data_IF_885186755517
#
_entry.id   IF_885186755517
#
_cell.length_a   1.000
_cell.length_b   1.000
_cell.length_c   1.000
_cell.angle_alpha   90.00
_cell.angle_beta   90.00
_cell.angle_gamma   90.00
#
_symmetry.space_group_name_H-M   'P 1'
#
loop_
_entity.id
_entity.type
_entity.pdbx_description
1 polymer ?
#
# COMPACT_ATOMS: atom_id res chain seq x y z
N UNK A 1 -67.69 2.77 56.58
CA UNK A 1 -66.91 4.09 55.61
C UNK A 1 -65.60 4.24 55.50
N UNK A 2 -64.97 2.74 55.50
CA UNK A 2 -63.53 2.93 55.95
C UNK A 2 -62.66 2.45 54.59
N UNK A 3 -62.94 2.34 53.24
CA UNK A 3 -62.38 1.58 52.32
C UNK A 3 -62.09 2.73 51.01
N UNK A 4 -61.93 3.65 51.42
CA UNK A 4 -61.18 5.05 50.73
C UNK A 4 -59.88 5.44 50.61
N UNK A 5 -59.85 5.40 52.05
CA UNK A 5 -58.20 6.25 52.62
C UNK A 5 -57.03 5.07 52.44
N UNK A 6 -57.77 3.75 52.84
CA UNK A 6 -56.37 3.26 51.96
C UNK A 6 -55.73 3.04 50.92
N UNK A 7 -57.04 2.89 50.11
CA UNK A 7 -56.58 2.94 48.46
C UNK A 7 -56.19 3.70 47.82
N UNK A 8 -56.39 5.20 48.48
CA UNK A 8 -55.47 6.39 48.15
C UNK A 8 -54.49 6.23 48.75
N UNK A 9 -54.01 5.64 49.90
CA UNK A 9 -52.98 6.08 50.66
C UNK A 9 -51.73 4.42 49.67
N UNK A 10 -52.41 3.55 49.88
CA UNK A 10 -51.61 2.64 48.63
C UNK A 10 -51.03 3.36 46.99
N UNK A 11 -52.06 3.82 46.61
CA UNK A 11 -51.77 4.49 45.12
C UNK A 11 -50.80 5.55 45.20
N UNK A 12 -50.77 6.20 46.32
CA UNK A 12 -49.67 7.64 46.60
C UNK A 12 -48.57 6.86 47.06
N UNK A 13 -47.98 5.58 47.39
CA UNK A 13 -47.24 4.97 47.99
C UNK A 13 -46.29 4.38 46.94
N UNK A 14 -47.55 3.97 46.35
CA UNK A 14 -46.76 3.01 44.51
C UNK A 14 -46.24 4.18 43.85
N UNK A 15 -46.79 5.46 43.76
CA UNK A 15 -46.59 6.02 42.97
C UNK A 15 -45.24 6.88 42.85
N UNK A 16 -44.81 7.01 44.68
CA UNK A 16 -43.97 7.94 45.19
C UNK A 16 -42.60 6.43 45.46
N UNK A 17 -42.97 5.54 45.29
CA UNK A 17 -42.31 4.34 44.95
C UNK A 17 -41.74 4.42 43.79
N UNK A 18 -42.81 4.39 42.70
CA UNK A 18 -42.51 4.68 41.05
C UNK A 18 -41.84 5.57 40.75
N UNK A 19 -41.79 6.50 41.69
CA UNK A 19 -41.10 7.93 41.13
C UNK A 19 -39.52 8.23 41.49
N UNK A 20 -39.95 7.72 42.98
CA UNK A 20 -38.61 7.32 43.27
C UNK A 20 -37.51 5.50 42.23
N UNK A 21 -38.10 5.08 41.89
CA UNK A 21 -37.80 4.17 41.30
C UNK A 21 -36.95 4.67 39.88
N UNK A 22 -38.13 6.02 39.20
CA UNK A 22 -38.00 6.68 38.27
C UNK A 22 -36.64 7.60 38.00
N UNK A 23 -36.71 7.95 39.03
CA UNK A 23 -35.24 8.95 39.85
C UNK A 23 -34.20 8.60 40.24
N UNK A 24 -34.39 7.06 40.79
CA UNK A 24 -33.27 5.99 41.00
C UNK A 24 -32.84 5.54 39.45
N UNK A 25 -33.96 5.24 38.62
CA UNK A 25 -33.09 4.82 37.44
C UNK A 25 -32.59 5.27 36.45
N UNK A 26 -32.75 7.23 36.61
CA UNK A 26 -31.95 8.36 36.07
C UNK A 26 -30.67 8.36 36.69
N UNK A 27 -30.61 8.02 38.17
CA UNK A 27 -29.17 8.07 38.40
C UNK A 27 -28.30 6.89 38.77
N UNK A 28 -29.01 5.38 38.18
CA UNK A 28 -28.19 4.22 38.17
C UNK A 28 -27.79 4.02 36.57
N UNK A 29 -28.00 4.93 36.10
CA UNK A 29 -27.27 4.33 34.47
C UNK A 29 -25.61 4.85 34.65
N UNK A 30 -24.82 4.17 34.88
CA UNK A 30 -23.37 4.39 34.96
C UNK A 30 -22.73 4.58 33.56
N UNK A 31 -23.44 5.10 33.14
CA UNK A 31 -22.94 5.13 31.63
C UNK A 31 -24.12 6.78 31.22
N UNK A 32 -24.06 7.78 32.08
CA UNK A 32 -23.87 9.41 31.38
C UNK A 32 -22.71 9.21 30.33
N UNK A 33 -23.30 9.28 29.07
CA UNK A 33 -23.10 9.20 28.01
C UNK A 33 -21.79 10.70 27.65
N UNK A 34 -20.44 10.11 28.06
CA UNK A 34 -19.65 11.40 28.20
C UNK A 34 -19.55 12.35 27.34
N UNK A 35 -19.71 12.19 26.03
CA UNK A 35 -19.81 12.78 24.71
C UNK A 35 -20.93 13.95 25.19
N UNK A 36 -21.92 13.76 26.33
CA UNK A 36 -22.82 14.94 26.53
C UNK A 36 -21.96 16.23 26.86
N UNK A 37 -21.54 15.59 28.31
CA UNK A 37 -20.48 16.90 28.69
C UNK A 37 -19.97 17.60 28.28
N UNK A 38 -20.04 17.38 26.66
CA UNK A 38 -18.79 18.41 25.68
C UNK A 38 -19.92 18.50 25.13
N UNK A 39 -21.00 18.72 24.43
CA UNK A 39 -21.77 18.84 23.85
C UNK A 39 -22.24 18.23 22.25
N UNK A 40 -21.41 17.06 22.45
CA UNK A 40 -21.40 16.27 21.57
C UNK A 40 -22.91 15.24 21.42
N UNK A 41 -23.58 15.66 20.04
CA UNK A 41 -24.43 14.69 19.93
C UNK A 41 -24.60 13.37 19.57
N UNK A 42 -25.26 12.09 19.49
CA UNK A 42 -24.62 10.52 19.10
C UNK A 42 -24.55 10.86 17.62
N UNK A 43 -25.29 11.17 16.69
CA UNK A 43 -25.29 11.52 15.49
C UNK A 43 -24.35 12.16 15.18
N UNK A 44 -23.51 12.99 15.93
CA UNK A 44 -21.84 14.15 15.33
C UNK A 44 -20.94 13.01 15.59
N UNK A 45 -20.92 11.58 16.34
CA UNK A 45 -19.93 11.19 16.66
C UNK A 45 -18.71 10.44 15.46
N UNK A 46 -19.16 10.99 14.31
CA UNK A 46 -18.85 10.67 12.93
C UNK A 46 -18.12 11.88 11.93
N UNK A 47 -18.38 12.84 12.75
CA UNK A 47 -18.67 14.08 11.94
C UNK A 47 -17.05 14.75 12.66
N UNK A 48 -16.41 15.51 11.39
CA UNK A 48 -15.26 16.42 11.89
C UNK A 48 -15.75 17.78 12.69
N UNK A 49 -16.87 17.93 12.66
CA UNK A 49 -16.76 19.19 13.26
C UNK A 49 -16.40 19.17 14.76
N UNK A 50 -16.87 17.86 15.50
CA UNK A 50 -16.98 17.72 17.02
C UNK A 50 -15.70 18.04 17.22
N UNK A 51 -14.59 17.83 16.41
CA UNK A 51 -12.96 17.25 16.46
C UNK A 51 -12.51 18.10 17.93
N UNK A 52 -13.26 19.92 17.90
CA UNK A 52 -12.73 20.43 19.04
C UNK A 52 -12.65 20.12 20.20
N UNK A 53 -14.19 19.27 20.68
CA UNK A 53 -15.25 19.39 21.85
C UNK A 53 -14.58 17.35 22.25
N UNK A 54 -14.02 16.61 21.02
CA UNK A 54 -13.01 15.70 21.61
C UNK A 54 -11.98 15.78 21.62
N UNK A 55 -11.17 16.59 21.03
CA UNK A 55 -9.55 16.91 21.59
C UNK A 55 -10.01 17.75 23.16
N UNK A 56 -11.04 18.25 23.23
CA UNK A 56 -11.25 18.61 24.91
C UNK A 56 -11.41 17.64 26.05
N UNK A 57 -12.06 16.53 25.28
CA UNK A 57 -12.69 15.44 25.94
C UNK A 57 -10.91 14.76 26.71
N UNK A 58 -9.98 15.03 25.55
CA UNK A 58 -8.51 14.33 25.99
C UNK A 58 -8.22 14.72 27.45
N UNK A 59 -8.74 15.67 28.37
CA UNK A 59 -8.30 16.06 29.31
C UNK A 59 -9.21 15.88 30.48
N UNK A 60 -10.00 14.96 30.33
CA UNK A 60 -11.09 14.52 31.10
C UNK A 60 -10.35 13.72 32.33
N UNK A 61 -10.89 13.74 33.74
CA UNK A 61 -10.18 13.37 34.63
C UNK A 61 -10.34 11.76 34.62
N UNK A 62 -11.29 11.26 33.91
CA UNK A 62 -11.64 9.79 33.61
C UNK A 62 -11.13 9.07 32.77
N UNK A 63 -9.67 8.02 32.93
CA UNK A 63 -9.69 7.34 31.93
C UNK A 63 -10.54 6.94 30.32
N UNK A 64 -11.75 6.38 31.20
CA UNK A 64 -12.76 5.64 30.30
C UNK A 64 -13.34 7.53 29.14
N UNK A 65 -13.58 8.01 29.60
CA UNK A 65 -13.45 9.68 28.76
C UNK A 65 -13.08 9.66 27.76
N UNK A 66 -11.12 9.58 28.29
CA UNK A 66 -10.39 10.07 27.43
C UNK A 66 -10.04 8.88 26.22
N UNK A 67 -10.20 7.92 26.71
CA UNK A 67 -10.37 6.31 25.52
C UNK A 67 -11.23 6.57 25.18
N UNK A 68 -12.37 6.80 25.59
CA UNK A 68 -13.19 7.25 24.41
C UNK A 68 -13.42 8.33 23.34
N UNK A 69 -12.71 9.70 23.61
CA UNK A 69 -12.13 10.22 22.84
C UNK A 69 -11.35 9.57 21.62
N UNK A 70 -10.10 9.10 22.05
CA UNK A 70 -9.71 8.47 21.65
C UNK A 70 -9.79 7.70 20.02
N UNK A 71 -11.03 6.90 21.13
CA UNK A 71 -11.48 5.98 20.19
C UNK A 71 -12.15 6.53 18.93
N UNK A 72 -12.90 7.65 18.77
CA UNK A 72 -13.66 8.82 18.08
C UNK A 72 -12.67 9.52 17.38
N UNK A 73 -11.19 10.13 18.00
CA UNK A 73 -10.44 10.48 17.02
C UNK A 73 -10.11 9.71 15.74
N UNK A 74 -9.67 8.26 16.60
CA UNK A 74 -9.12 7.39 15.44
C UNK A 74 -9.97 6.95 14.05
N UNK A 75 -11.27 7.07 14.50
CA UNK A 75 -12.59 6.85 13.70
C UNK A 75 -12.03 7.72 12.17
N UNK A 76 -11.62 9.28 12.81
CA UNK A 76 -11.59 10.24 11.84
C UNK A 76 -10.06 10.46 11.00
N UNK A 77 -9.29 9.45 11.31
CA UNK A 77 -7.67 9.11 11.18
C UNK A 77 -7.53 10.65 10.16
N UNK A 78 -6.75 10.79 9.17
CA UNK A 78 -5.87 11.81 8.94
C UNK A 78 -6.68 13.11 9.08
N UNK A 79 -8.09 13.53 9.29
CA UNK A 79 -9.00 14.21 9.28
C UNK A 79 -8.78 14.66 10.49
N UNK A 80 -8.09 14.30 11.82
CA UNK A 80 -7.63 14.72 13.00
C UNK A 80 -6.34 15.26 13.28
N UNK A 81 -5.54 14.96 12.30
CA UNK A 81 -4.39 15.92 12.55
C UNK A 81 -4.27 17.12 13.73
N UNK A 82 -5.29 17.98 13.65
CA UNK A 82 -5.46 18.70 14.96
C UNK A 82 -4.78 18.26 16.36
N UNK A 83 -5.56 16.70 16.30
CA UNK A 83 -5.45 16.24 17.74
C UNK A 83 -4.16 15.67 17.91
N UNK A 84 -3.46 15.65 17.26
CA UNK A 84 -1.60 15.22 17.44
C UNK A 84 -0.79 15.76 18.60
N UNK A 85 -0.64 16.65 19.09
CA UNK A 85 -0.15 17.73 20.27
C UNK A 85 -0.81 16.76 21.48
N UNK A 86 -2.04 17.22 21.29
CA UNK A 86 -2.42 16.06 22.76
C UNK A 86 -2.50 14.57 23.31
N UNK A 87 -2.30 13.64 21.71
CA UNK A 87 -2.60 12.33 21.43
C UNK A 87 -1.39 12.43 22.30
N UNK A 88 0.03 13.28 21.56
CA UNK A 88 1.42 12.59 21.77
C UNK A 88 1.64 12.50 23.64
N UNK A 89 0.99 13.86 24.17
CA UNK A 89 1.35 13.90 25.60
C UNK A 89 0.32 12.88 26.32
N UNK A 90 -0.76 12.45 26.04
CA UNK A 90 -1.41 11.66 25.95
C UNK A 90 -0.48 9.88 26.02
N UNK A 91 -0.42 9.61 24.99
CA UNK A 91 1.10 8.57 24.81
C UNK A 91 2.37 8.75 25.75
N UNK A 92 2.63 10.30 26.14
CA UNK A 92 3.99 9.88 27.09
C UNK A 92 4.21 9.80 28.30
N UNK A 93 2.55 10.56 28.97
CA UNK A 93 2.36 10.52 30.07
C UNK A 93 0.97 10.35 30.83
N UNK A 94 0.29 9.97 30.34
CA UNK A 94 -1.07 9.41 31.07
C UNK A 94 -0.83 8.38 32.08
N UNK A 95 -1.38 9.02 33.52
CA UNK A 95 -1.24 7.96 34.31
C UNK A 95 -1.91 6.94 34.27
N UNK A 96 -2.65 6.43 32.89
CA UNK A 96 -3.63 5.24 32.74
C UNK A 96 -2.94 4.43 31.39
N UNK A 97 -2.65 3.39 31.67
CA UNK A 97 -1.72 2.60 30.78
C UNK A 97 -2.82 2.31 29.35
N UNK A 98 -4.11 1.50 30.11
CA UNK A 98 -4.86 1.60 28.12
C UNK A 98 -4.82 2.99 27.61
N UNK A 99 -4.47 4.19 28.54
CA UNK A 99 -5.01 5.62 27.43
C UNK A 99 -3.78 5.58 26.94
N UNK A 100 -2.45 5.60 27.14
CA UNK A 100 -1.73 5.61 26.86
C UNK A 100 -1.28 4.12 25.39
N UNK A 101 -1.91 3.50 25.58
CA UNK A 101 -1.95 2.26 24.60
C UNK A 101 -2.86 2.50 23.12
N UNK A 102 -4.20 3.67 23.68
CA UNK A 102 -5.08 3.58 23.04
C UNK A 102 -4.32 4.98 21.94
N UNK A 103 -3.64 6.05 22.49
CA UNK A 103 -3.12 6.99 21.85
C UNK A 103 -2.15 6.83 20.89
N UNK A 104 -1.12 5.63 21.26
CA UNK A 104 -0.24 5.35 20.53
C UNK A 104 -0.76 4.85 19.00
N UNK A 105 -1.68 3.46 19.07
CA UNK A 105 -3.07 3.28 18.26
C UNK A 105 -3.45 4.43 17.63
N UNK A 106 -3.77 5.42 18.16
CA UNK A 106 -4.18 6.79 17.45
C UNK A 106 -3.31 7.43 16.66
N UNK A 107 -2.20 7.53 17.11
CA UNK A 107 -1.10 8.22 16.08
C UNK A 107 -0.65 7.33 14.78
N UNK A 108 -0.50 6.29 15.31
CA UNK A 108 -0.64 5.32 14.12
C UNK A 108 -1.83 5.41 12.58
N UNK A 109 -2.84 6.02 13.44
CA UNK A 109 -3.80 6.03 12.45
C UNK A 109 -4.64 7.36 11.62
N UNK A 110 -4.04 8.63 12.47
CA UNK A 110 -3.82 10.15 12.18
C UNK A 110 -2.82 10.24 11.20
N UNK A 111 -1.75 9.95 11.76
CA UNK A 111 0.09 10.16 11.14
C UNK A 111 0.48 8.80 10.46
N UNK A 112 0.21 8.49 10.25
CA UNK A 112 0.58 6.70 8.93
C UNK A 112 1.85 7.54 8.17
N UNK A 113 2.78 6.72 9.28
CA UNK A 113 4.47 7.07 7.80
C UNK A 113 4.67 8.06 7.43
N UNK A 114 4.71 9.09 8.65
CA UNK A 114 5.42 10.80 8.20
C UNK A 114 6.46 10.83 9.36
N UNK A 115 7.84 11.27 8.79
CA UNK A 115 8.74 11.47 9.58
C UNK A 115 8.92 12.37 11.01
N UNK A 116 7.64 12.61 11.35
CA UNK A 116 7.57 13.36 12.27
C UNK A 116 7.00 12.55 13.25
N UNK A 117 6.16 11.28 13.17
CA UNK A 117 5.61 10.38 13.31
C UNK A 117 6.27 8.88 14.00
N UNK A 118 7.59 9.30 12.91
CA UNK A 118 8.72 8.10 13.64
C UNK A 118 9.81 8.68 14.97
N UNK A 119 9.63 9.93 14.59
CA UNK A 119 10.55 11.08 15.75
C UNK A 119 9.14 10.50 16.96
N UNK A 120 8.32 10.71 17.06
CA UNK A 120 7.60 10.92 17.84
C UNK A 120 7.66 9.33 18.64
N UNK A 121 7.49 8.59 17.73
CA UNK A 121 7.26 6.98 18.11
C UNK A 121 8.66 6.40 18.93
N UNK A 122 9.70 6.93 18.65
CA UNK A 122 10.89 7.00 19.41
C UNK A 122 11.11 7.34 20.54
N UNK A 123 10.56 8.67 20.75
CA UNK A 123 10.31 9.40 22.14
C UNK A 123 9.42 8.34 22.65
N UNK A 124 8.40 8.15 22.19
CA UNK A 124 6.88 7.54 23.49
C UNK A 124 7.56 5.98 23.57
N UNK A 125 8.89 5.57 23.03
CA UNK A 125 9.10 4.21 23.26
C UNK A 125 9.98 4.80 24.25
N UNK A 126 10.96 5.61 24.76
CA UNK A 126 11.91 5.95 25.11
C UNK A 126 11.50 6.08 26.92
N UNK A 127 9.87 7.24 27.07
CA UNK A 127 9.32 7.03 28.07
C UNK A 127 8.38 6.53 28.86
N UNK A 128 8.35 5.34 27.94
CA UNK A 128 7.19 4.18 28.16
C UNK A 128 8.29 2.56 28.60
N UNK A 129 7.32 1.64 29.03
CA UNK A 129 8.12 0.56 29.68
C UNK A 129 7.27 -0.60 29.17
N UNK A 130 7.89 -1.77 29.01
CA UNK A 130 7.28 -3.22 28.84
C UNK A 130 6.91 -2.87 27.34
N UNK A 131 5.63 -3.53 27.37
CA UNK A 131 4.78 -3.63 26.27
C UNK A 131 4.49 -2.59 25.37
N UNK A 132 4.30 -1.36 25.63
CA UNK A 132 3.97 -0.21 25.45
C UNK A 132 5.50 0.46 24.72
N UNK A 133 6.59 0.52 25.01
CA UNK A 133 8.19 0.61 24.49
C UNK A 133 7.80 -0.28 23.11
N UNK A 134 7.58 -1.73 23.70
CA UNK A 134 7.61 -2.89 22.11
C UNK A 134 6.30 -2.45 21.17
N UNK A 135 5.51 -1.66 21.50
CA UNK A 135 4.82 -1.58 20.66
C UNK A 135 4.76 -0.10 19.84
N UNK A 136 5.47 0.90 20.41
CA UNK A 136 5.87 2.05 19.65
C UNK A 136 7.32 1.75 18.74
N UNK A 137 8.26 0.93 19.76
CA UNK A 137 9.23 0.87 18.81
C UNK A 137 8.69 -0.01 17.47
N UNK A 138 7.72 -1.02 17.13
CA UNK A 138 7.53 -2.00 16.38
C UNK A 138 6.63 -0.67 15.33
N UNK A 139 5.71 0.08 16.19
CA UNK A 139 5.52 1.20 14.92
C UNK A 139 6.84 1.97 14.16
N UNK A 140 7.66 2.19 14.77
CA UNK A 140 8.62 3.00 14.37
C UNK A 140 9.74 2.47 13.37
N UNK A 141 9.52 1.19 13.81
CA UNK A 141 10.56 0.60 12.76
C UNK A 141 9.65 -0.22 11.38
N UNK A 142 8.25 -0.19 11.82
CA UNK A 142 7.15 -0.29 10.70
C UNK A 142 6.81 0.66 9.53
N UNK A 143 7.34 2.24 10.17
CA UNK A 143 7.37 3.43 9.53
C UNK A 143 8.81 3.48 9.03
N UNK A 144 9.81 2.81 9.43
CA UNK A 144 11.25 3.38 8.87
C UNK A 144 11.19 1.80 7.63
N UNK A 145 10.78 0.78 7.82
CA UNK A 145 10.55 -0.21 6.73
C UNK A 145 9.55 0.32 5.68
N UNK A 146 8.49 1.14 5.96
CA UNK A 146 7.73 2.12 4.77
C UNK A 146 8.13 2.89 4.24
N UNK A 147 9.30 3.66 4.86
CA UNK A 147 10.08 4.79 4.62
C UNK A 147 11.11 4.48 3.85
N UNK A 148 11.91 3.26 4.12
CA UNK A 148 12.70 2.87 3.27
C UNK A 148 11.93 2.09 1.71
N UNK A 149 11.21 1.64 2.43
CA UNK A 149 10.21 0.99 0.82
C UNK A 149 9.42 2.62 0.08
N UNK A 150 9.51 3.53 0.80
CA UNK A 150 9.05 5.00 -0.17
C UNK A 150 10.42 5.36 -0.46
N UNK A 151 11.58 4.94 -0.07
CA UNK A 151 12.79 5.88 -0.28
C UNK A 151 13.72 4.91 -1.29
N UNK A 152 13.61 3.47 -1.18
CA UNK A 152 14.55 2.38 -1.65
C UNK A 152 13.45 1.69 -3.54
N UNK A 153 12.16 2.19 -3.37
CA UNK A 153 10.83 1.61 -4.35
C UNK A 153 10.25 3.01 -4.88
N UNK A 154 10.23 3.33 -6.58
CA UNK A 154 9.77 4.32 -6.82
C UNK A 154 10.44 4.64 -8.63
N UNK A 155 12.11 4.97 -7.90
CA UNK A 155 12.41 5.27 -9.87
C UNK A 155 14.02 4.21 -9.77
N UNK A 156 13.66 3.46 -10.71
CA UNK A 156 15.05 2.90 -11.27
C UNK A 156 15.76 4.12 -12.27
N UNK A 157 16.83 4.31 -12.10
CA UNK A 157 17.29 5.72 -12.93
C UNK A 157 18.88 4.45 -13.49
N UNK A 158 18.25 4.37 -14.97
CA UNK A 158 19.33 3.58 -16.18
C UNK A 158 19.98 4.48 -16.48
N UNK A 159 21.64 4.84 -16.64
CA UNK A 159 22.23 5.62 -17.18
C UNK A 159 22.93 4.85 -18.36
N UNK A 160 22.36 5.12 -19.36
CA UNK A 160 23.50 4.23 -20.76
C UNK A 160 24.95 4.59 -21.08
N UNK A 161 25.80 4.30 -21.13
CA UNK A 161 27.13 4.57 -21.67
C UNK A 161 26.59 5.90 -23.14
N UNK A 162 26.41 5.49 -23.35
CA UNK A 162 25.95 5.95 -24.78
C UNK A 162 24.82 7.01 -25.14
N UNK A 163 24.38 8.09 -23.91
CA UNK A 163 23.93 8.82 -23.25
C UNK A 163 21.89 9.05 -23.42
N UNK A 164 21.68 7.65 -23.51
CA UNK A 164 20.32 7.27 -23.08
C UNK A 164 19.98 7.30 -21.79
N UNK A 165 19.48 8.09 -21.52
CA UNK A 165 18.88 8.09 -19.99
C UNK A 165 16.98 6.97 -19.94
N UNK A 166 17.05 6.54 -19.28
CA UNK A 166 16.02 5.83 -18.77
C UNK A 166 15.65 5.59 -17.64
N UNK A 167 14.29 6.19 -16.93
CA UNK A 167 13.96 5.97 -15.77
C UNK A 167 12.50 5.15 -15.62
N UNK A 168 12.79 3.85 -14.93
CA UNK A 168 11.17 3.25 -14.41
C UNK A 168 10.80 3.49 -13.33
N UNK A 169 9.26 3.66 -13.11
CA UNK A 169 8.29 4.49 -12.35
C UNK A 169 7.73 3.58 -11.86
N UNK A 170 7.32 2.69 -10.93
CA UNK A 170 6.42 1.89 -10.83
C UNK A 170 5.19 2.81 -10.14
N UNK A 171 3.99 2.76 -11.03
CA UNK A 171 2.85 4.01 -10.35
C UNK A 171 1.70 3.14 -9.54
N UNK A 172 2.36 3.35 -8.20
CA UNK A 172 1.09 2.45 -7.53
C UNK A 172 -0.35 3.24 -7.06
N UNK A 173 -0.22 4.15 -7.94
CA UNK A 173 -1.58 5.14 -7.64
C UNK A 173 -1.79 5.38 -9.02
N UNK A 174 -3.76 5.58 -8.73
CA UNK A 174 -4.82 5.79 -10.20
C UNK A 174 -4.59 7.10 -9.51
N UNK A 175 -4.81 8.07 -10.21
CA UNK A 175 -5.39 9.34 -10.47
C UNK A 175 -7.07 9.47 -10.18
N UNK A 176 -7.40 9.51 -9.21
CA UNK A 176 -8.87 9.89 -8.94
C UNK A 176 -9.28 11.48 -9.58
N UNK A 177 -10.25 11.51 -10.66
CA UNK A 177 -10.88 12.78 -10.71
C UNK A 177 -12.00 12.67 -10.37
N UNK A 178 -12.19 13.01 -9.02
CA UNK A 178 -12.65 13.17 -7.74
C UNK A 178 -14.26 13.40 -8.66
N UNK A 179 -15.08 12.26 -7.99
CA UNK A 179 -16.00 12.43 -6.80
C UNK A 179 -15.93 10.83 -6.08
N UNK A 180 -15.05 11.35 -4.72
CA UNK A 180 -14.71 10.23 -3.80
C UNK A 180 -13.19 9.83 -4.02
N UNK A 181 -12.19 9.85 -2.80
CA UNK A 181 -10.66 9.63 -2.58
C UNK A 181 -10.48 8.13 -2.91
N UNK A 182 -11.04 7.06 -2.96
CA UNK A 182 -10.48 5.38 -2.91
C UNK A 182 -10.51 5.28 -4.24
N UNK A 183 -9.60 4.88 -5.26
CA UNK A 183 -9.72 3.87 -6.48
C UNK A 183 -9.70 2.63 -5.92
N UNK A 184 -10.86 1.75 -6.29
CA UNK A 184 -11.42 0.31 -5.99
C UNK A 184 -10.13 -0.53 -5.31
N UNK A 185 -10.19 -0.96 -5.06
CA UNK A 185 -9.02 -2.00 -4.13
C UNK A 185 -9.09 -3.57 -4.57
N UNK A 186 -9.17 -3.36 -6.08
CA UNK A 186 -9.74 -4.34 -6.68
C UNK A 186 -8.61 -4.26 -8.29
N UNK A 187 -8.00 -3.22 -8.53
CA UNK A 187 -7.64 -3.44 -10.00
C UNK A 187 -6.59 -3.65 -10.23
N UNK A 188 -5.93 -4.95 -9.59
CA UNK A 188 -4.70 -5.99 -9.51
C UNK A 188 -4.09 -5.97 -10.92
N UNK A 189 -3.43 -4.88 -10.89
CA UNK A 189 -2.53 -4.50 -12.02
C UNK A 189 -1.02 -2.95 -11.60
N UNK A 190 -0.23 -3.28 -11.54
CA UNK A 190 0.73 -2.79 -11.70
C UNK A 190 1.47 -1.92 -13.01
N UNK A 191 1.19 -0.59 -13.21
CA UNK A 191 1.78 -0.01 -13.83
C UNK A 191 3.31 -0.08 -13.84
N UNK A 192 3.93 0.14 -15.07
CA UNK A 192 5.31 0.59 -15.00
C UNK A 192 5.39 1.82 -15.74
N UNK A 193 5.64 3.32 -15.53
CA UNK A 193 5.64 4.08 -16.67
C UNK A 193 7.71 4.26 -16.70
N UNK A 194 7.81 4.62 -17.87
CA UNK A 194 9.16 4.10 -18.45
C UNK A 194 8.69 5.65 -19.07
N UNK A 195 10.15 7.07 -18.82
CA UNK A 195 10.81 7.91 -19.50
C UNK A 195 11.70 7.80 -19.78
N UNK A 196 12.04 7.46 -21.09
CA UNK A 196 13.08 8.27 -21.93
C UNK A 196 13.56 9.40 -23.05
N UNK A 197 15.10 9.54 -22.47
CA UNK A 197 15.93 10.87 -22.73
C UNK A 197 16.45 10.28 -23.86
N UNK A 198 16.31 10.91 -24.80
CA UNK A 198 17.34 10.00 -26.07
C UNK A 198 18.46 11.08 -26.39
N UNK A 199 19.61 11.31 -25.76
CA UNK A 199 20.65 12.06 -25.68
C UNK A 199 21.40 11.75 -27.33
N UNK A 200 21.38 10.51 -28.12
CA UNK A 200 22.46 10.22 -28.97
C UNK A 200 21.92 11.01 -30.43
N UNK A 201 22.93 10.53 -31.14
CA UNK A 201 22.31 10.64 -32.89
C UNK A 201 21.16 9.99 -33.63
N UNK A 202 21.33 8.71 -33.06
CA UNK A 202 20.35 7.86 -33.39
C UNK A 202 19.10 7.80 -33.05
N UNK A 203 18.08 7.54 -33.63
CA UNK A 203 16.63 6.93 -32.83
C UNK A 203 16.98 5.62 -32.56
N UNK A 204 15.72 5.54 -31.28
CA UNK A 204 15.26 4.92 -30.83
C UNK A 204 14.03 4.22 -30.86
N UNK A 205 14.20 2.45 -31.27
CA UNK A 205 12.93 1.68 -31.36
C UNK A 205 12.60 0.72 -30.24
N UNK A 206 11.53 1.11 -29.39
CA UNK A 206 10.73 0.27 -28.43
C UNK A 206 9.73 -0.34 -28.71
N UNK A 207 9.54 -1.56 -28.39
CA UNK A 207 8.28 -1.89 -28.29
C UNK A 207 7.85 -2.91 -26.78
N UNK A 208 6.54 -2.00 -26.54
CA UNK A 208 6.02 -3.19 -25.53
C UNK A 208 6.10 -4.45 -25.70
N UNK A 209 6.06 -5.25 -26.23
CA UNK A 209 5.87 -6.66 -26.46
C UNK A 209 7.50 -6.98 -26.01
N UNK A 210 8.55 -6.37 -25.83
CA UNK A 210 9.91 -7.16 -25.48
C UNK A 210 10.07 -6.75 -23.82
N UNK A 211 8.54 -6.39 -22.99
CA UNK A 211 9.21 -6.37 -21.74
C UNK A 211 8.31 -7.73 -21.47
N UNK A 212 9.25 -7.85 -20.41
CA UNK A 212 8.89 -9.02 -19.66
C UNK A 212 8.96 -8.90 -17.71
N UNK A 213 7.99 -9.48 -16.86
CA UNK A 213 7.50 -8.59 -15.04
C UNK A 213 7.50 -9.98 -14.94
N UNK A 214 8.19 -10.33 -13.87
CA UNK A 214 8.68 -11.41 -13.15
C UNK A 214 9.09 -11.27 -11.72
N UNK A 215 8.00 -12.23 -10.95
CA UNK A 215 8.22 -11.45 -9.40
C UNK A 215 9.23 -12.56 -8.44
N UNK A 216 9.57 -12.52 -7.78
CA UNK A 216 10.88 -12.60 -6.74
C UNK A 216 10.69 -14.06 -7.07
N UNK A 217 9.86 -14.76 -7.06
CA UNK A 217 9.56 -16.27 -7.21
C UNK A 217 9.74 -16.78 -8.79
N UNK A 218 10.14 -15.75 -9.81
CA UNK A 218 10.27 -16.37 -10.99
C UNK A 218 9.36 -16.66 -12.12
N UNK A 219 7.96 -15.82 -10.94
CA UNK A 219 6.47 -16.23 -11.98
C UNK A 219 6.47 -15.13 -12.72
N UNK A 220 6.40 -15.11 -14.33
CA UNK A 220 6.36 -14.08 -15.06
C UNK A 220 4.64 -13.35 -14.60
N UNK A 221 4.46 -12.24 -15.23
CA UNK A 221 3.12 -11.58 -15.02
C UNK A 221 2.70 -11.26 -16.43
N UNK A 222 1.49 -11.55 -16.69
CA UNK A 222 1.01 -11.27 -17.70
C UNK A 222 0.78 -9.67 -18.31
N UNK A 223 1.36 -9.10 -19.11
CA UNK A 223 1.33 -8.05 -19.82
C UNK A 223 -0.51 -7.69 -20.09
N UNK A 224 -1.06 -6.88 -20.02
CA UNK A 224 -2.38 -6.17 -20.15
C UNK A 224 -2.62 -5.56 -21.22
N UNK A 225 -3.52 -5.73 -22.37
CA UNK A 225 -3.71 -4.66 -23.61
C UNK A 225 -4.50 -3.23 -22.88
N UNK A 226 -4.21 -2.31 -22.96
CA UNK A 226 -4.95 -1.46 -23.41
C UNK A 226 -6.38 -1.20 -22.44
N UNK A 227 -7.10 -1.91 -23.01
CA UNK A 227 -8.02 -2.33 -23.34
C UNK A 227 -8.27 -2.96 -21.61
N UNK A 228 -7.76 -3.86 -21.84
CA UNK A 228 -7.78 -4.89 -20.33
C UNK A 228 -7.48 -3.80 -18.76
N UNK A 229 -6.03 -3.43 -19.15
CA UNK A 229 -6.29 -2.11 -17.96
C UNK A 229 -6.97 -1.23 -17.82
N UNK A 230 -8.33 -0.69 -19.05
CA UNK A 230 -8.75 0.52 -18.96
C UNK A 230 -10.22 -0.16 -17.94
N UNK A 231 -10.85 -1.31 -18.51
CA UNK A 231 -11.83 -1.97 -17.97
C UNK A 231 -11.87 -2.81 -16.49
N UNK A 232 -10.53 -2.94 -15.74
CA UNK A 232 -10.14 -2.82 -14.69
C UNK A 232 -9.80 -1.82 -13.81
N UNK A 233 -9.82 -0.47 -14.48
CA UNK A 233 -9.91 1.21 -13.89
C UNK A 233 -11.61 1.40 -13.74
N UNK A 234 -12.41 0.70 -14.98
CA UNK A 234 -13.67 1.64 -14.98
C UNK A 234 -14.50 0.82 -13.50
N UNK A 235 -15.42 2.34 -13.55
CA UNK A 235 -16.41 2.00 -12.64
C UNK A 235 -17.60 0.92 -13.46
N UNK A 236 -17.59 0.09 -12.50
CA UNK A 236 -18.67 -1.14 -13.07
C UNK A 236 -20.00 -0.52 -12.62
N UNK A 237 -20.75 0.34 -13.19
CA UNK A 237 -22.30 1.09 -13.59
C UNK A 237 -23.11 -0.27 -13.21
N UNK A 238 -23.49 -1.51 -13.57
CA UNK A 238 -23.90 -2.90 -13.45
C UNK A 238 -24.22 -3.08 -12.39
N UNK A 239 -23.28 -3.43 -12.24
CA UNK A 239 -22.84 -4.37 -10.87
C UNK A 239 -22.70 -3.49 -9.24
N UNK A 240 -23.42 -2.08 -9.10
CA UNK A 240 -23.60 -1.31 -8.32
C UNK A 240 -24.90 -1.01 -8.78
N UNK A 241 -25.70 -1.52 -9.33
CA UNK A 241 -27.33 -1.10 -9.39
C UNK A 241 -27.80 -2.22 -9.18
N UNK A 242 -27.38 -3.47 -9.50
CA UNK A 242 -27.78 -5.19 -9.26
C UNK A 242 -27.23 -5.30 -7.88
N UNK A 243 -26.44 -4.42 -6.82
CA UNK A 243 -26.15 -5.08 -5.63
C UNK A 243 -26.98 -4.08 -4.52
N UNK A 244 -27.51 -2.85 -4.34
CA UNK A 244 -28.49 -2.48 -3.41
C UNK A 244 -27.83 -1.62 -2.72
N UNK A 245 -26.49 -1.47 -3.19
CA UNK A 245 -25.15 -0.43 -2.06
C UNK A 245 -25.96 1.07 -2.07
N UNK A 246 -26.75 1.29 -0.92
CA UNK A 246 -27.02 2.49 -0.58
C UNK A 246 -25.81 2.51 0.79
N UNK A 247 -25.25 3.05 0.81
CA UNK A 247 -23.82 3.24 1.96
C UNK A 247 -23.17 4.56 1.25
N UNK A 248 -23.94 5.70 1.57
CA UNK A 248 -23.39 6.94 0.43
C UNK A 248 -24.20 6.39 -1.25
N UNK A 249 -25.11 7.70 -1.33
CA UNK A 249 -25.98 7.69 -2.34
C UNK A 249 -25.72 7.01 -3.71
N UNK A 250 -26.24 6.74 -4.93
CA UNK A 250 -25.97 6.13 -6.03
C UNK A 250 -24.75 7.03 -6.75
N UNK A 251 -23.38 7.22 -7.67
CA UNK A 251 -22.91 8.03 -8.23
C UNK A 251 -23.28 8.16 -9.45
N UNK A 252 -24.30 9.30 -10.04
CA UNK A 252 -24.70 9.22 -10.57
C UNK A 252 -24.42 8.84 -12.03
N UNK A 253 -25.37 8.19 -12.56
CA UNK A 253 -24.87 7.23 -13.90
C UNK A 253 -23.52 7.95 -14.81
N UNK A 254 -24.09 8.91 -14.94
CA UNK A 254 -23.30 10.62 -15.83
C UNK A 254 -22.30 10.51 -15.26
N UNK A 255 -21.59 10.95 -13.96
CA UNK A 255 -20.75 10.89 -13.38
C UNK A 255 -19.94 9.73 -13.69
N UNK A 256 -19.89 8.44 -13.48
CA UNK A 256 -19.38 7.35 -13.37
C UNK A 256 -19.18 7.14 -14.90
N UNK A 257 -19.72 7.57 -16.00
CA UNK A 257 -19.70 7.05 -17.58
C UNK A 257 -18.23 8.82 -17.78
N UNK A 258 -18.55 9.74 -17.02
CA UNK A 258 -17.86 10.92 -17.44
C UNK A 258 -16.19 10.89 -16.74
N UNK A 259 -16.10 9.99 -15.70
CA UNK A 259 -14.92 9.21 -15.37
C UNK A 259 -14.08 8.64 -15.78
N UNK A 260 -15.19 7.22 -16.35
CA UNK A 260 -14.78 6.10 -17.21
C UNK A 260 -13.97 6.69 -18.77
N UNK A 261 -14.70 8.19 -19.07
CA UNK A 261 -14.24 8.52 -20.24
C UNK A 261 -12.68 9.26 -19.92
N UNK A 262 -12.67 9.81 -18.92
CA UNK A 262 -11.15 10.14 -18.28
C UNK A 262 -10.23 9.63 -18.39
N UNK A 263 -10.45 8.28 -17.71
CA UNK A 263 -9.37 6.84 -17.32
C UNK A 263 -9.27 6.77 -18.74
N UNK A 264 -10.23 6.25 -20.00
CA UNK A 264 -10.03 5.64 -21.23
C UNK A 264 -8.90 6.89 -21.75
N UNK A 265 -9.04 8.27 -22.05
CA UNK A 265 -8.16 8.48 -22.44
C UNK A 265 -6.95 8.87 -21.80
N UNK A 266 -6.65 9.31 -21.02
CA UNK A 266 -5.39 8.66 -19.45
C UNK A 266 -4.73 7.43 -20.30
N UNK A 267 -5.33 7.00 -19.86
CA UNK A 267 -4.48 5.26 -20.39
C UNK A 267 -4.48 5.18 -21.87
N UNK A 268 -5.20 5.31 -22.50
CA UNK A 268 -4.88 5.12 -24.01
C UNK A 268 -3.75 6.38 -24.36
N UNK A 269 -3.42 7.48 -23.82
CA UNK A 269 -2.47 8.78 -24.25
C UNK A 269 -1.01 8.08 -22.99
N UNK A 270 -1.21 7.43 -22.06
CA UNK A 270 0.01 6.73 -21.51
C UNK A 270 0.61 5.84 -21.81
N UNK A 271 -0.03 4.38 -22.14
CA UNK A 271 0.30 3.42 -22.33
C UNK A 271 1.14 3.02 -23.62
N UNK A 272 2.49 2.61 -24.16
CA UNK A 272 3.83 2.25 -24.31
C UNK A 272 3.32 1.04 -25.55
N UNK A 273 3.17 1.56 -26.66
CA UNK A 273 2.96 0.55 -27.86
C UNK A 273 4.53 0.53 -28.55
N UNK A 274 4.41 0.28 -30.00
CA UNK A 274 5.62 0.69 -30.81
C UNK A 274 5.71 1.99 -30.79
N UNK A 275 6.66 2.80 -30.43
CA UNK A 275 7.77 3.99 -30.43
C UNK A 275 8.46 4.03 -30.68
N UNK A 276 9.38 5.13 -31.92
CA UNK A 276 10.25 5.52 -32.38
C UNK A 276 10.58 6.94 -31.65
N UNK A 277 11.84 6.79 -30.60
CA UNK A 277 12.04 7.90 -29.91
C UNK A 277 13.09 8.81 -30.63
N UNK A 278 12.60 9.35 -31.51
CA UNK A 278 13.97 10.74 -32.32
C UNK A 278 15.08 11.13 -31.58
N UNK A 279 16.46 11.38 -31.82
CA UNK A 279 17.33 12.28 -30.77
C UNK A 279 17.08 13.32 -30.72
N UNK A 280 17.22 13.47 -29.08
CA UNK A 280 17.11 14.68 -28.46
C UNK A 280 15.20 14.63 -27.89
N UNK A 281 15.25 13.54 -28.16
CA UNK A 281 13.74 13.40 -27.85
C UNK A 281 13.54 13.12 -26.44
N UNK A 282 12.02 13.79 -25.70
CA UNK A 282 11.68 12.65 -24.16
C UNK A 282 10.40 12.52 -24.57
N UNK A 283 10.23 10.59 -24.13
CA UNK A 283 9.23 10.48 -23.79
C UNK A 283 8.77 9.44 -22.82
N UNK A 284 7.42 9.49 -22.38
CA UNK A 284 6.70 9.03 -21.08
C UNK A 284 5.58 8.15 -21.51
N UNK A 285 5.71 6.86 -21.23
CA UNK A 285 5.02 5.77 -21.14
C UNK A 285 4.77 5.15 -20.43
N UNK A 286 4.06 4.25 -20.13
CA UNK A 286 3.43 3.07 -19.41
C UNK A 286 2.85 2.10 -19.67
N UNK A 287 3.40 0.91 -19.13
CA UNK A 287 2.98 -0.82 -19.27
C UNK A 287 2.49 -1.16 -18.42
N UNK A 288 1.03 -1.78 -18.55
CA UNK A 288 0.33 -2.45 -17.59
C UNK A 288 0.51 -4.39 -17.46
N UNK A 289 1.08 -4.67 -16.13
CA UNK A 289 1.07 -5.48 -15.77
C UNK A 289 0.23 -6.45 -15.11
N UNK A 290 -0.28 -7.66 -15.48
CA UNK A 290 -1.33 -8.54 -14.87
C UNK A 290 -0.66 -8.77 -12.78
N UNK A 291 -1.42 -8.48 -11.60
CA UNK A 291 -0.95 -8.20 -10.18
C UNK A 291 -2.24 -8.96 -9.69
N UNK A 292 -2.04 -9.91 -9.44
CA UNK A 292 -3.22 -11.24 -8.36
C UNK A 292 -3.30 -10.92 -6.95
N UNK A 293 -2.08 -10.01 -6.85
CA UNK A 293 -2.14 -10.04 -5.52
C UNK A 293 -1.68 -8.28 -5.32
N UNK A 294 -1.90 -7.46 -4.68
CA UNK A 294 -1.29 -6.08 -4.19
C UNK A 294 0.11 -6.26 -3.80
N UNK A 295 0.90 -6.55 -4.94
CA UNK A 295 2.36 -5.74 -4.24
C UNK A 295 2.65 -4.82 -3.25
N UNK A 296 2.91 -4.84 -1.59
CA UNK A 296 3.01 -4.32 -0.59
C UNK A 296 4.46 -3.42 -1.18
N UNK A 297 5.52 -4.41 -2.23
CA UNK A 297 6.55 -3.86 -2.44
C UNK A 297 6.64 -4.20 -3.66
N UNK A 298 7.79 -4.06 -4.57
CA UNK A 298 8.26 -4.80 -5.87
C UNK A 298 9.52 -4.91 -5.96
N UNK A 299 10.42 -4.60 -5.25
CA UNK A 299 11.99 -5.10 -4.57
C UNK A 299 12.09 -6.38 -4.91
N UNK A 300 13.29 -6.73 -5.80
CA UNK A 300 13.61 -7.62 -6.29
C UNK A 300 12.53 -8.37 -7.39
N UNK A 301 11.33 -7.71 -7.33
CA UNK A 301 10.88 -8.22 -9.17
C UNK A 301 11.78 -7.85 -10.09
N UNK A 302 11.87 -8.29 -11.25
CA UNK A 302 12.78 -8.65 -12.81
C UNK A 302 11.93 -8.36 -13.66
N UNK A 303 12.48 -7.13 -14.15
CA UNK A 303 11.90 -6.33 -15.21
C UNK A 303 12.97 -6.10 -16.61
N UNK A 304 12.78 -7.25 -17.24
CA UNK A 304 13.78 -7.43 -18.69
C UNK A 304 13.26 -6.81 -19.86
N UNK A 305 13.92 -6.30 -20.78
CA UNK A 305 13.59 -5.37 -21.96
C UNK A 305 14.45 -5.43 -22.49
N UNK A 306 14.33 -5.20 -24.17
CA UNK A 306 15.31 -4.50 -25.07
C UNK A 306 14.72 -3.56 -25.78
N UNK A 307 15.87 -2.83 -26.25
CA UNK A 307 15.27 -1.79 -27.68
C UNK A 307 16.49 -1.38 -28.97
N UNK A 308 16.42 -1.02 -29.79
CA UNK A 308 17.02 -1.15 -30.80
C UNK A 308 17.15 0.45 -31.15
N UNK A 309 18.85 0.38 -31.76
CA UNK A 309 19.08 1.56 -32.39
C UNK A 309 19.16 1.63 -33.58
N UNK A 310 18.61 2.23 -34.73
CA UNK A 310 18.40 2.23 -36.29
C UNK A 310 19.70 2.26 -36.96
N UNK A 311 20.59 3.18 -36.23
CA UNK A 311 21.76 3.49 -37.44
C UNK A 311 22.67 2.52 -36.77
N UNK A 312 22.93 1.70 -35.71
CA UNK A 312 24.45 1.16 -36.07
C UNK A 312 23.43 -0.40 -35.45
N UNK A 313 22.52 -0.53 -35.74
CA UNK A 313 22.07 -2.11 -35.71
C UNK A 313 21.96 -3.04 -34.29
N UNK A 314 22.09 -1.89 -33.19
CA UNK A 314 22.65 -2.41 -31.85
C UNK A 314 21.41 -2.83 -31.25
N UNK A 315 21.30 -3.43 -30.66
CA UNK A 315 20.29 -4.80 -29.72
C UNK A 315 20.47 -4.38 -28.18
N UNK A 316 20.01 -3.98 -27.58
CA UNK A 316 20.25 -3.60 -25.71
C UNK A 316 19.51 -3.97 -24.95
N UNK A 317 19.59 -5.47 -24.08
CA UNK A 317 19.05 -5.87 -23.33
C UNK A 317 19.58 -5.31 -21.93
N UNK A 318 18.40 -5.29 -21.50
CA UNK A 318 18.25 -4.36 -19.86
C UNK A 318 17.75 -5.42 -18.89
N UNK A 319 18.30 -6.09 -18.40
CA UNK A 319 17.73 -7.03 -16.96
C UNK A 319 17.94 -5.76 -15.87
N UNK A 320 16.23 -5.64 -15.22
CA UNK A 320 16.68 -4.93 -14.04
C UNK A 320 15.96 -5.46 -12.57
N UNK A 321 16.91 -5.10 -12.25
CA UNK A 321 15.96 -5.81 -10.54
C UNK A 321 15.77 -4.74 -9.63
N UNK A 322 14.17 -4.50 -9.33
CA UNK A 322 13.92 -3.48 -8.49
C UNK A 322 14.36 -3.22 -7.04
N UNK A 323 15.24 -2.19 -6.65
CA UNK A 323 15.82 -2.25 -5.69
C UNK A 323 17.17 -3.01 -5.18
N UNK A 324 17.66 -3.20 -6.56
CA UNK A 324 19.50 -3.74 -6.60
C UNK A 324 19.77 -2.94 -7.75
N UNK A 325 18.87 -2.96 -9.19
CA UNK A 325 20.00 -2.34 -9.83
C UNK A 325 19.71 -3.29 -11.43
N UNK A 326 20.60 -2.57 -12.43
CA UNK A 326 20.68 -3.47 -13.80
C UNK A 326 21.76 -3.85 -14.06
N UNK A 327 21.72 -4.59 -14.86
CA UNK A 327 22.61 -6.04 -15.93
C UNK A 327 22.13 -5.59 -17.34
N UNK A 328 22.90 -5.39 -18.31
CA UNK A 328 23.31 -4.32 -19.61
C UNK A 328 24.02 -5.38 -20.91
N UNK A 329 23.61 -6.16 -21.48
CA UNK A 329 24.05 -6.76 -22.51
C UNK A 329 24.05 -6.17 -23.94
N UNK A 330 24.40 -5.61 -25.18
CA UNK A 330 24.21 -5.29 -26.13
C UNK A 330 24.88 -6.27 -27.35
N UNK A 331 24.31 -5.83 -28.37
CA UNK A 331 24.28 -7.16 -29.30
C UNK A 331 24.44 -6.26 -30.67
N UNK A 332 24.87 -6.81 -31.55
CA UNK A 332 24.97 -6.32 -33.00
C UNK A 332 24.43 -7.29 -33.82
N UNK A 333 23.38 -6.55 -34.31
CA UNK A 333 22.35 -7.36 -35.40
C UNK A 333 22.83 -7.45 -36.93
N UNK A 334 23.40 -7.06 -37.04
CA UNK A 334 24.09 -7.31 -38.34
C UNK A 334 24.90 -8.59 -38.63
N UNK A 335 24.98 -9.49 -37.86
CA UNK A 335 25.90 -10.50 -37.66
C UNK A 335 24.25 -11.89 -37.89
N UNK A 336 24.66 -12.20 -39.31
CA UNK A 336 23.49 -13.36 -39.60
C UNK A 336 24.53 -14.59 -39.37
N UNK A 337 23.80 -16.06 -39.12
CA UNK A 337 24.47 -16.25 -38.02
C UNK A 337 25.42 -17.54 -39.17
N UNK A 338 27.03 -17.54 -38.66
CA UNK A 338 27.45 -18.48 -38.68
C UNK A 338 27.45 -19.46 -37.75
N UNK A 339 26.47 -20.23 -38.50
CA UNK A 339 26.81 -22.07 -37.80
C UNK A 339 28.00 -22.23 -37.81
N UNK A 340 28.33 -22.06 -36.57
CA UNK A 340 29.67 -22.55 -36.25
C UNK A 340 29.59 -22.96 -34.49
N UNK A 341 29.16 -24.48 -34.34
CA UNK A 341 28.96 -25.21 -33.01
C UNK A 341 28.67 -24.63 -31.68
N UNK A 342 27.71 -25.43 -31.27
CA UNK A 342 27.06 -25.31 -30.21
C UNK A 342 28.55 -25.16 -29.29
N UNK A 343 28.57 -23.91 -28.27
CA UNK A 343 28.76 -24.10 -27.00
C UNK A 343 27.75 -23.17 -25.84
N UNK A 344 27.59 -23.38 -24.82
CA UNK A 344 26.90 -24.05 -24.23
C UNK A 344 26.40 -22.31 -23.62
N UNK A 345 25.23 -22.27 -23.07
CA UNK A 345 24.28 -21.05 -22.14
C UNK A 345 25.11 -21.87 -20.88
N UNK A 346 25.24 -20.68 -19.82
CA UNK A 346 25.88 -20.61 -18.63
C UNK A 346 25.31 -21.55 -17.97
N UNK A 347 25.86 -22.66 -17.26
CA UNK A 347 25.72 -24.19 -17.85
C UNK A 347 25.23 -25.02 -16.84
N UNK A 348 24.38 -25.94 -17.36
CA UNK A 348 23.87 -27.01 -16.84
C UNK A 348 23.73 -27.40 -15.24
N UNK A 349 25.67 -27.41 -15.57
CA UNK A 349 26.76 -28.04 -14.42
C UNK A 349 26.44 -26.94 -13.08
N UNK A 350 26.84 -26.13 -13.42
CA UNK A 350 26.56 -24.97 -12.25
C UNK A 350 25.55 -25.19 -11.47
N UNK A 351 24.37 -24.88 -12.30
CA UNK A 351 22.71 -25.45 -11.44
C UNK A 351 22.39 -26.62 -10.90
N UNK A 352 23.27 -27.85 -11.21
CA UNK A 352 23.10 -28.71 -10.90
C UNK A 352 24.24 -29.08 -9.43
N UNK A 353 25.58 -28.32 -9.55
CA UNK A 353 25.98 -28.02 -8.33
C UNK A 353 25.83 -27.59 -7.44
N UNK A 354 24.93 -26.31 -7.56
CA UNK A 354 24.13 -25.57 -6.75
C UNK A 354 23.01 -26.62 -6.20
N UNK A 355 21.79 -27.16 -6.81
CA UNK A 355 21.24 -28.26 -6.22
C UNK A 355 21.94 -28.95 -5.28
N UNK A 356 22.91 -30.03 -5.71
CA UNK A 356 23.37 -30.76 -4.84
C UNK A 356 24.38 -30.31 -3.72
N UNK A 357 24.81 -28.77 -3.19
CA UNK A 357 25.27 -28.35 -2.38
C UNK A 357 24.02 -28.16 -1.95
N UNK A 358 22.93 -27.67 -2.01
CA UNK A 358 21.51 -27.31 -1.24
C UNK A 358 21.51 -29.03 -0.37
N UNK A 359 21.24 -29.77 -1.36
CA UNK A 359 21.28 -31.53 -0.81
C UNK A 359 21.82 -31.87 0.64
N UNK A 360 23.37 -31.26 0.29
CA UNK A 360 24.07 -31.26 1.41
C UNK A 360 23.81 -30.19 2.64
N UNK A 361 23.57 -29.32 2.14
CA UNK A 361 23.28 -27.81 3.52
C UNK A 361 21.88 -28.85 4.28
N UNK A 362 21.18 -29.26 3.60
CA UNK A 362 19.83 -29.89 4.16
C UNK A 362 20.45 -31.16 4.85
N UNK A 363 21.50 -32.22 4.81
CA UNK A 363 21.70 -32.91 5.70
C UNK A 363 20.83 -34.15 4.69
N UNK A 364 20.51 -34.03 3.60
CA UNK A 364 19.68 -34.94 3.04
C UNK A 364 20.54 -36.42 2.30
N UNK A 365 21.87 -35.79 1.88
CA UNK A 365 23.43 -37.17 1.49
C UNK A 365 24.24 -36.55 2.15
N UNK A 366 25.08 -37.48 2.28
CA UNK A 366 25.79 -37.66 3.42
C UNK A 366 27.19 -36.91 2.56
N UNK A 367 28.22 -36.59 2.86
CA UNK A 367 29.44 -35.96 2.47
C UNK A 367 30.08 -37.02 1.14
N UNK A 368 30.12 -38.03 1.61
CA UNK A 368 30.95 -38.80 0.74
C UNK A 368 30.16 -39.15 -0.02
N UNK A 369 28.57 -39.32 -0.84
CA UNK A 369 27.78 -39.30 -1.59
C UNK A 369 27.82 -37.54 -2.28
N UNK A 370 27.91 -36.73 -1.38
CA UNK A 370 28.34 -35.56 -1.94
C UNK A 370 29.90 -35.39 -3.01
N UNK A 371 30.18 -35.80 -2.80
CA UNK A 371 31.66 -36.08 -3.60
C UNK A 371 31.46 -36.82 -4.83
N UNK A 372 31.01 -38.21 -4.77
CA UNK A 372 30.97 -39.05 -5.58
C UNK A 372 30.60 -38.77 -6.53
N UNK A 373 28.78 -37.87 -6.29
CA UNK A 373 28.13 -37.33 -7.26
C UNK A 373 29.05 -35.76 -8.24
N UNK A 374 29.21 -35.29 -7.05
CA UNK A 374 29.72 -34.23 -7.61
C UNK A 374 30.68 -34.48 -8.59
N UNK A 375 31.79 -35.19 -8.35
CA UNK A 375 33.07 -35.82 -9.83
C UNK A 375 32.06 -36.45 -10.61
N UNK A 376 30.79 -37.19 -10.38
CA UNK A 376 29.89 -37.44 -12.00
C UNK A 376 29.33 -36.83 -12.52
N UNK A 377 29.21 -35.59 -11.63
CA UNK A 377 28.93 -34.66 -12.74
C UNK A 377 29.78 -33.61 -13.01
N UNK A 378 31.14 -33.34 -12.65
CA UNK A 378 32.13 -32.94 -13.27
C UNK A 378 32.78 -33.70 -14.44
N UNK A 379 32.67 -34.87 -14.23
CA UNK A 379 33.11 -35.84 -15.49
C UNK A 379 31.97 -36.27 -16.81
N UNK A 380 30.56 -35.74 -16.49
CA UNK A 380 29.42 -35.66 -17.25
C UNK A 380 29.60 -34.78 -18.17
N UNK A 381 29.48 -33.57 -17.53
CA UNK A 381 29.79 -32.35 -18.60
C UNK A 381 31.26 -31.67 -18.99
#
# INVERSE_FOLDING_TARGET
MINKSFYTQRKIKLIISIFLCVTAISTTTGCHQWYTAYEINKGQLRSREILPNLIQALDDPKPRTRRAALQRISRLKLSAQEAIPKVVILAKTDDDEDTRHYAIKVLRLIMPNSPENLKIMEDVAICNSGDLAIEAENTSNSIKRKSSANKLAIAGKINMPDGIEIKLTPEFIFFNGYVTIYPSRSAYMLPIEIYINNQTDAPIKLNSENFTLSDPEGKQRTQLSVTAAIKRQQYDIGAAVLRGIVILGPIPVSKAARANGIISKFCEAKVLTTIEVQPGAQVKKAIFFDCPSRPIQISDWQLDFSYTQKDCNKRTHIHYIFGTGEEITTEDTTSQPHLTNHSPSPTTLEIKLLELNHLKEKKLITEEEYIEKRESLINKF
#
